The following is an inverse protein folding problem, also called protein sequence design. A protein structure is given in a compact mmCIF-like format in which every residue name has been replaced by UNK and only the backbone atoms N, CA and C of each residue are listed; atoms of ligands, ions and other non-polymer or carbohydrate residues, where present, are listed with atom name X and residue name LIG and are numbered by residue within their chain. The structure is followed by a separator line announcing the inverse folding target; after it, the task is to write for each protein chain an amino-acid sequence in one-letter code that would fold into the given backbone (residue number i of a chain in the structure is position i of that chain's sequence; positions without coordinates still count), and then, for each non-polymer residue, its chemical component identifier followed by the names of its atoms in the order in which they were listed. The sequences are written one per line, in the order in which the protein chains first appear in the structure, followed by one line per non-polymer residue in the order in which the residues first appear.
data_IF_040952168893
#
_entry.id   IF_040952168893
#
_cell.length_a   1.000
_cell.length_b   1.000
_cell.length_c   1.000
_cell.angle_alpha   90.00
_cell.angle_beta   90.00
_cell.angle_gamma   90.00
#
_symmetry.space_group_name_H-M   'P 1'
#
loop_
_entity.id
_entity.type
_entity.pdbx_description
1 polymer ?
#
# COMPACT_ATOMS: atom_id res chain seq x y z
N UNK A 1 -27.01 -29.72 -21.74
CA UNK A 1 -26.00 -29.36 -21.63
C UNK A 1 -26.33 -28.45 -20.24
N UNK A 2 -26.25 -28.50 -18.93
CA UNK A 2 -26.38 -27.34 -18.11
C UNK A 2 -25.21 -26.39 -18.51
N UNK A 3 -25.78 -25.19 -18.58
CA UNK A 3 -25.01 -24.31 -19.03
C UNK A 3 -23.94 -23.72 -17.81
N UNK A 4 -22.62 -23.59 -17.41
CA UNK A 4 -21.71 -23.48 -16.31
C UNK A 4 -21.68 -22.55 -16.17
N UNK A 5 -22.12 -21.42 -14.76
CA UNK A 5 -22.54 -20.42 -14.34
C UNK A 5 -20.74 -20.13 -13.89
N UNK A 6 -20.34 -19.32 -14.97
CA UNK A 6 -18.96 -18.92 -15.18
C UNK A 6 -19.04 -17.71 -13.77
N UNK A 7 -18.36 -17.85 -12.51
CA UNK A 7 -18.39 -16.87 -11.26
C UNK A 7 -17.90 -15.75 -12.23
N UNK A 8 -18.83 -14.89 -11.27
CA UNK A 8 -18.32 -13.26 -11.84
C UNK A 8 -17.18 -12.74 -10.87
N UNK A 9 -16.44 -12.44 -11.56
CA UNK A 9 -15.03 -12.10 -10.67
C UNK A 9 -15.33 -11.22 -9.79
N UNK A 10 -15.44 -11.85 -8.53
CA UNK A 10 -15.21 -10.73 -7.20
C UNK A 10 -14.30 -10.42 -6.49
N UNK A 11 -13.56 -9.42 -7.26
CA UNK A 11 -12.60 -8.72 -7.35
C UNK A 11 -13.08 -7.75 -6.54
N UNK A 12 -11.68 -7.34 -4.85
CA UNK A 12 -11.84 -6.16 -4.40
C UNK A 12 -11.95 -4.82 -5.03
N UNK A 13 -12.61 -4.54 -5.11
CA UNK A 13 -12.51 -2.46 -5.45
C UNK A 13 -11.76 -1.86 -4.60
N UNK A 14 -10.36 -1.67 -4.84
CA UNK A 14 -9.73 -0.71 -3.77
C UNK A 14 -9.48 0.84 -4.42
N UNK A 15 -10.09 1.65 -3.63
CA UNK A 15 -10.14 2.74 -3.79
C UNK A 15 -8.92 3.84 -3.94
N UNK A 16 -8.75 4.83 -4.39
CA UNK A 16 -7.46 5.73 -4.27
C UNK A 16 -7.31 6.39 -2.96
N UNK A 17 -8.52 6.74 -2.10
CA UNK A 17 -8.09 7.26 -0.89
C UNK A 17 -7.65 6.00 0.24
N UNK A 18 -8.14 4.56 -0.16
CA UNK A 18 -7.65 3.65 0.65
C UNK A 18 -5.99 3.09 -0.02
N UNK A 19 -5.76 3.50 -1.09
CA UNK A 19 -4.31 3.48 -1.36
C UNK A 19 -3.68 4.60 -0.54
N UNK A 20 -4.14 5.73 -0.69
CA UNK A 20 -3.40 6.93 0.14
C UNK A 20 -3.30 6.71 1.35
N UNK A 21 -4.04 6.25 2.22
CA UNK A 21 -4.07 5.58 3.94
C UNK A 21 -2.68 4.65 3.97
N UNK A 22 -1.93 4.09 3.23
CA UNK A 22 -0.76 3.05 3.13
C UNK A 22 0.20 4.02 2.55
N UNK A 23 0.32 5.29 3.26
CA UNK A 23 1.42 5.98 2.13
C UNK A 23 2.82 5.61 2.25
N UNK A 24 2.80 5.38 3.55
CA UNK A 24 4.64 4.59 4.33
C UNK A 24 4.74 3.45 3.10
N UNK A 25 3.58 2.66 2.94
CA UNK A 25 3.86 1.30 2.35
C UNK A 25 3.91 1.80 0.64
N UNK A 26 3.14 2.40 0.09
CA UNK A 26 3.70 3.00 -1.50
C UNK A 26 5.01 4.00 -1.36
N UNK A 27 5.63 4.40 -0.95
CA UNK A 27 6.57 5.09 -0.68
C UNK A 27 7.68 3.95 -0.28
N UNK A 28 7.87 3.11 -0.28
CA UNK A 28 8.91 2.11 0.57
C UNK A 28 8.42 0.75 -0.63
N UNK A 29 7.72 0.73 -1.45
CA UNK A 29 7.53 -0.22 -2.80
C UNK A 29 8.06 0.49 -3.63
N UNK A 30 8.02 1.82 -4.06
CA UNK A 30 8.16 2.61 -5.24
C UNK A 30 9.75 2.78 -5.21
N UNK A 31 10.67 2.80 -3.82
CA UNK A 31 11.55 2.70 -3.58
C UNK A 31 12.36 1.14 -3.96
N UNK A 32 11.84 0.14 -3.87
CA UNK A 32 12.48 -1.03 -3.41
C UNK A 32 11.91 -1.73 -5.13
N UNK A 33 11.07 -1.59 -5.40
CA UNK A 33 10.48 -2.01 -7.20
C UNK A 33 11.27 -1.64 -8.35
N UNK A 34 11.41 0.38 -7.88
CA UNK A 34 11.48 0.98 -9.04
C UNK A 34 12.59 1.74 -9.10
N UNK A 35 13.30 1.69 -7.56
CA UNK A 35 14.21 2.56 -6.76
C UNK A 35 13.90 4.37 -7.17
N UNK A 36 12.14 4.67 -6.88
CA UNK A 36 11.82 5.58 -6.50
C UNK A 36 11.76 6.40 -5.71
N UNK A 37 12.54 7.49 -5.32
CA UNK A 37 12.02 8.17 -4.26
C UNK A 37 11.08 9.36 -4.45
N UNK A 38 10.38 9.64 -3.73
CA UNK A 38 9.14 10.34 -3.75
C UNK A 38 9.67 11.73 -3.07
N UNK A 39 10.03 12.04 -2.42
CA UNK A 39 11.08 12.98 -1.71
C UNK A 39 11.96 13.51 -2.61
N UNK A 40 12.66 12.85 -3.64
CA UNK A 40 13.20 13.62 -4.50
C UNK A 40 12.37 14.37 -5.34
N UNK A 41 12.48 15.91 -4.95
CA UNK A 41 11.73 16.99 -5.59
C UNK A 41 11.97 17.35 -7.25
N UNK A 42 13.16 16.83 -8.02
CA UNK A 42 13.50 17.26 -9.40
C UNK A 42 12.89 16.18 -9.45
N UNK A 43 12.73 14.89 -9.63
CA UNK A 43 12.58 13.44 -10.11
C UNK A 43 10.68 13.74 -9.96
N UNK A 44 10.37 14.12 -9.00
CA UNK A 44 8.62 14.79 -9.26
C UNK A 44 8.30 15.73 -9.67
N UNK A 45 8.99 16.58 -9.74
CA UNK A 45 8.57 17.80 -10.62
C UNK A 45 8.95 17.79 -12.28
N UNK A 46 9.51 16.44 -12.73
CA UNK A 46 9.94 16.22 -13.55
C UNK A 46 9.18 15.18 -14.42
N UNK A 47 8.49 14.78 -13.93
CA UNK A 47 7.52 13.36 -14.31
C UNK A 47 6.00 13.97 -13.65
N UNK A 48 4.90 13.76 -14.74
CA UNK A 48 3.36 13.84 -14.43
C UNK A 48 2.96 12.54 -13.64
N UNK A 49 2.10 13.06 -13.12
CA UNK A 49 1.18 12.46 -12.01
C UNK A 49 0.46 11.46 -12.57
N UNK A 50 0.44 10.75 -13.64
CA UNK A 50 -0.09 9.64 -14.84
C UNK A 50 1.14 8.72 -14.65
N UNK A 51 2.48 9.08 -14.44
CA UNK A 51 3.65 8.09 -14.40
C UNK A 51 3.53 7.50 -13.01
N UNK A 52 3.50 8.61 -12.00
CA UNK A 52 3.54 7.79 -10.88
C UNK A 52 2.43 7.13 -10.29
N UNK A 53 1.05 7.54 -11.04
CA UNK A 53 -0.20 6.65 -10.77
C UNK A 53 0.31 5.34 -11.33
N UNK A 54 1.02 5.16 -12.14
CA UNK A 54 0.97 3.54 -13.23
C UNK A 54 1.80 2.66 -12.48
N UNK A 55 2.77 3.62 -11.94
CA UNK A 55 3.37 2.54 -10.50
C UNK A 55 3.10 2.06 -9.73
N UNK A 56 2.03 2.76 -8.88
CA UNK A 56 1.07 3.33 -7.93
C UNK A 56 0.37 2.00 -8.19
N UNK A 57 -0.39 1.71 -9.04
CA UNK A 57 -1.11 0.81 -9.54
C UNK A 57 0.20 -0.90 -9.85
N UNK A 58 0.93 -0.75 -10.97
CA UNK A 58 1.64 -1.56 -10.55
C UNK A 58 1.91 -2.67 -9.34
N UNK A 59 2.36 -1.67 -8.54
CA UNK A 59 2.96 -2.63 -6.63
C UNK A 59 1.61 -3.30 -6.54
N UNK A 60 0.46 -3.03 -6.69
CA UNK A 60 -1.29 -3.65 -6.38
C UNK A 60 -1.04 -5.16 -7.37
N UNK A 61 -0.55 -5.06 -8.78
CA UNK A 61 -0.12 -6.31 -9.26
C UNK A 61 0.59 -7.52 -8.81
N UNK A 62 1.79 -6.87 -7.96
CA UNK A 62 2.76 -7.73 -7.32
C UNK A 62 2.58 -8.14 -6.00
N UNK A 63 3.20 -9.05 -5.41
CA UNK A 63 3.16 -9.22 -4.04
C UNK A 63 4.01 -8.30 -3.25
N UNK A 64 3.33 -6.89 -2.92
CA UNK A 64 4.44 -5.73 -2.17
C UNK A 64 3.63 -5.88 -1.02
N UNK A 65 4.23 -5.00 -0.24
CA UNK A 65 3.34 -4.22 1.61
C UNK A 65 2.27 -3.99 0.54
N UNK A 66 2.15 -2.80 0.14
CA UNK A 66 0.94 -2.29 -0.34
C UNK A 66 -0.59 -3.48 -0.67
N UNK A 67 0.25 -4.30 -1.25
CA UNK A 67 -0.61 -5.40 -2.39
C UNK A 67 -1.37 -6.25 -0.87
N UNK A 68 -0.21 -6.29 0.07
CA UNK A 68 -0.45 -7.41 1.21
C UNK A 68 -1.91 -6.08 2.52
N UNK A 69 -1.07 -5.20 2.68
CA UNK A 69 -2.28 -4.07 3.26
C UNK A 69 -3.33 -4.19 2.65
N UNK A 70 -3.47 -4.24 1.57
CA UNK A 70 -4.55 -3.90 1.10
C UNK A 70 -5.98 -5.21 0.55
N UNK A 71 -5.15 -6.55 1.29
CA UNK A 71 -5.78 -7.77 1.38
C UNK A 71 -6.80 -7.26 2.09
N UNK A 72 -7.72 -8.04 1.78
CA UNK A 72 -9.10 -8.01 2.89
C UNK A 72 -8.87 -9.42 3.90
N UNK A 73 -7.65 -9.81 3.82
CA UNK A 73 -7.23 -10.86 5.08
C UNK A 73 -6.54 -10.45 5.79
N UNK A 74 -6.45 -9.08 5.51
CA UNK A 74 -5.39 -7.63 6.72
C UNK A 74 -6.06 -7.90 8.02
N UNK A 75 -5.39 -8.83 8.56
CA UNK A 75 -5.06 -8.16 9.91
C UNK A 75 -4.86 -6.55 10.21
N UNK A 76 -5.86 -6.30 10.59
CA UNK A 76 -6.03 -4.82 11.03
C UNK A 76 -5.68 -5.38 12.51
N UNK A 77 -4.58 -5.30 12.77
CA UNK A 77 -3.96 -5.47 14.04
C UNK A 77 -4.56 -4.38 15.18
N UNK A 78 -5.54 -5.21 15.52
CA UNK A 78 -5.69 -4.31 16.94
C UNK A 78 -4.30 -4.66 17.97
N UNK A 79 -3.77 -3.19 17.67
CA UNK A 79 -2.93 -2.63 18.22
C UNK A 79 -3.79 -2.04 19.71
N UNK A 80 -3.01 -3.11 20.88
CA UNK A 80 -3.91 -2.39 21.74
C UNK A 80 -2.39 -1.01 22.24
N UNK A 81 -3.05 0.06 22.22
CA UNK A 81 -2.11 1.14 22.65
C UNK A 81 -2.31 0.87 24.17
N UNK A 82 -0.75 0.51 24.26
CA UNK A 82 -0.43 0.61 25.84
C UNK A 82 1.18 0.01 25.48
N UNK A 83 2.01 0.87 24.76
CA UNK A 83 3.37 0.52 25.19
C UNK A 83 3.39 2.02 26.20
N UNK A 84 3.04 1.40 27.46
CA UNK A 84 3.80 2.17 28.68
C UNK A 84 5.37 2.50 28.77
N UNK A 85 5.82 3.04 27.97
CA UNK A 85 7.63 3.71 28.44
C UNK A 85 7.51 3.64 29.90
N UNK A 86 8.53 2.79 30.49
CA UNK A 86 8.43 2.69 32.05
C UNK A 86 9.12 4.36 32.05
N UNK A 87 9.12 5.40 33.01
CA UNK A 87 10.10 5.86 33.35
C UNK A 87 11.35 5.62 33.94
N UNK A 88 12.56 6.56 33.21
CA UNK A 88 13.78 5.98 34.00
C UNK A 88 13.80 7.14 35.14
N UNK A 89 13.98 5.64 36.21
CA UNK A 89 14.21 5.78 37.74
C UNK A 89 15.28 6.72 37.73
N UNK A 90 15.18 7.72 38.28
CA UNK A 90 16.44 8.74 38.62
C UNK A 90 16.38 8.17 40.13
N UNK A 91 18.07 7.35 40.45
CA UNK A 91 18.84 7.45 41.53
C UNK A 91 19.64 9.38 42.16
#
# INVERSE_FOLDING_TARGET
MPSEERPAPSGRQVSWAEILTHWPAVEADLHSEYGIDVEDRGLMRARSWRWLRSRIVGLLAADTRLSRALSPDGTSGDHPRSQTIPSPSRS
#
